data_IF_219743051536
#
_entry.id   IF_219743051536
#
_cell.length_a   1.000
_cell.length_b   1.000
_cell.length_c   1.000
_cell.angle_alpha   90.00
_cell.angle_beta   90.00
_cell.angle_gamma   90.00
#
_symmetry.space_group_name_H-M   'P 1'
#
loop_
_entity.id
_entity.type
_entity.pdbx_description
1 polymer ?
#
# COMPACT_ATOMS: atom_id res chain seq x y z
N UNK A 1 -19.92 -17.33 9.64
CA UNK A 1 -19.91 -16.31 8.36
C UNK A 1 -20.37 -14.81 9.11
N UNK A 2 -19.70 -14.16 8.80
CA UNK A 2 -19.66 -12.62 9.56
C UNK A 2 -21.07 -11.91 7.83
N UNK A 3 -22.25 -11.34 9.00
CA UNK A 3 -23.06 -10.71 7.87
C UNK A 3 -22.64 -9.35 7.17
N UNK A 4 -22.72 -9.37 6.43
CA UNK A 4 -22.78 -7.76 5.92
C UNK A 4 -22.95 -6.52 6.36
N UNK A 5 -23.88 -5.92 6.95
CA UNK A 5 -24.10 -5.16 8.31
C UNK A 5 -23.34 -5.36 9.58
N UNK A 6 -23.16 -6.31 9.87
CA UNK A 6 -22.06 -6.60 10.92
C UNK A 6 -20.64 -6.25 10.63
N UNK A 7 -20.34 -6.52 9.16
CA UNK A 7 -18.75 -6.19 9.03
C UNK A 7 -18.96 -4.47 8.84
N UNK A 8 -19.96 -4.01 8.68
CA UNK A 8 -20.19 -2.35 8.25
C UNK A 8 -19.92 -1.83 9.46
N UNK A 9 -21.12 -2.51 10.43
CA UNK A 9 -21.34 -1.98 11.74
C UNK A 9 -19.87 -1.97 12.35
N UNK A 10 -18.87 -3.47 12.52
CA UNK A 10 -17.89 -3.06 13.13
C UNK A 10 -16.79 -2.33 13.08
N UNK A 11 -16.64 -1.26 11.32
CA UNK A 11 -15.87 -0.72 10.49
C UNK A 11 -16.41 1.06 10.68
N UNK A 12 -17.45 1.32 10.86
CA UNK A 12 -18.44 1.92 10.89
C UNK A 12 -17.27 3.55 11.22
N UNK A 13 -17.01 3.19 12.08
CA UNK A 13 -16.80 4.51 12.62
C UNK A 13 -14.70 5.28 12.13
N UNK A 14 -14.43 4.27 11.42
CA UNK A 14 -12.88 3.85 10.83
C UNK A 14 -13.93 4.43 9.05
N UNK A 15 -14.38 3.98 8.86
CA UNK A 15 -15.54 4.82 7.86
C UNK A 15 -15.88 6.24 7.79
N UNK A 16 -16.33 6.32 8.76
CA UNK A 16 -16.89 8.13 8.98
C UNK A 16 -15.93 8.93 9.20
N UNK A 17 -14.54 8.53 10.16
CA UNK A 17 -13.89 9.71 10.39
C UNK A 17 -12.88 9.45 9.23
N UNK A 18 -13.02 8.87 8.45
CA UNK A 18 -12.11 9.16 7.11
C UNK A 18 -10.50 9.60 7.21
N UNK A 19 -9.90 8.56 8.16
CA UNK A 19 -8.88 8.86 8.39
C UNK A 19 -7.85 7.74 7.83
N UNK A 20 -8.81 6.27 7.96
CA UNK A 20 -8.46 5.08 7.34
C UNK A 20 -9.18 5.24 6.24
N UNK A 21 -8.57 4.09 5.11
CA UNK A 21 -9.19 3.62 4.40
C UNK A 21 -9.72 1.99 4.65
N UNK A 22 -10.94 1.86 4.60
CA UNK A 22 -11.45 0.59 4.52
C UNK A 22 -11.41 -0.09 3.47
N UNK A 23 -11.46 -1.54 3.22
CA UNK A 23 -11.20 -2.58 2.24
C UNK A 23 -12.63 -3.17 2.69
N UNK A 24 -13.41 -3.75 1.76
CA UNK A 24 -14.47 -4.85 2.19
C UNK A 24 -14.80 -5.72 0.67
N UNK A 25 -14.62 -6.55 0.95
CA UNK A 25 -14.64 -7.94 0.29
C UNK A 25 -15.02 -9.24 0.59
N UNK A 26 -15.78 -10.47 -0.39
CA UNK A 26 -16.58 -11.62 -0.10
C UNK A 26 -15.76 -12.39 -0.21
N UNK A 27 -15.66 -13.37 0.94
CA UNK A 27 -14.93 -15.09 0.66
C UNK A 27 -15.93 -15.97 0.75
N UNK A 28 -16.44 -16.43 -0.19
CA UNK A 28 -17.78 -17.35 -0.60
C UNK A 28 -18.84 -16.43 -0.02
N UNK A 29 -19.45 -16.77 0.99
CA UNK A 29 -20.94 -16.30 1.34
C UNK A 29 -20.64 -15.11 2.62
N UNK A 30 -19.31 -14.89 2.91
CA UNK A 30 -18.64 -14.05 4.46
C UNK A 30 -18.38 -13.05 3.62
N UNK A 31 -19.03 -11.90 4.30
CA UNK A 31 -18.14 -10.91 4.16
C UNK A 31 -17.37 -10.48 5.32
N UNK A 32 -15.96 -9.70 4.74
CA UNK A 32 -14.68 -8.88 5.73
C UNK A 32 -14.43 -8.09 5.20
N UNK A 33 -13.83 -7.16 6.51
CA UNK A 33 -13.33 -5.96 6.10
C UNK A 33 -12.33 -5.66 6.47
N UNK A 34 -10.60 -4.64 6.30
CA UNK A 34 -9.79 -4.08 6.94
C UNK A 34 -9.22 -2.71 6.67
N UNK A 35 -8.43 -2.34 7.59
CA UNK A 35 -8.22 -1.20 7.80
C UNK A 35 -7.01 -0.64 7.24
N UNK A 36 -7.03 0.36 6.09
CA UNK A 36 -5.96 0.67 6.03
C UNK A 36 -4.87 2.25 5.86
N UNK A 37 -3.82 2.65 6.60
CA UNK A 37 -3.22 3.98 6.47
C UNK A 37 -2.42 4.41 5.06
N UNK A 38 -2.57 5.65 4.94
CA UNK A 38 -1.76 6.14 4.18
C UNK A 38 -0.84 7.20 4.68
N UNK A 39 0.60 6.79 4.66
CA UNK A 39 1.18 8.04 5.04
C UNK A 39 1.26 9.46 4.78
N UNK A 40 1.55 10.61 6.02
CA UNK A 40 1.32 11.59 4.92
C UNK A 40 1.51 12.21 3.65
N UNK A 41 2.62 11.45 2.78
CA UNK A 41 3.12 11.90 1.62
C UNK A 41 2.29 11.45 0.71
N UNK A 42 0.82 10.37 0.70
CA UNK A 42 0.41 9.11 0.04
C UNK A 42 1.31 7.93 -0.24
N UNK A 43 2.07 7.29 0.83
CA UNK A 43 2.75 6.27 0.38
C UNK A 43 1.99 5.59 1.00
N UNK A 44 1.80 4.47 0.47
CA UNK A 44 1.02 3.31 0.46
C UNK A 44 1.91 2.15 1.18
N UNK A 45 1.81 1.22 2.26
CA UNK A 45 3.24 0.55 2.86
C UNK A 45 3.19 -0.68 1.99
N UNK A 46 4.41 -1.29 2.12
CA UNK A 46 4.28 -2.76 1.23
C UNK A 46 3.83 -3.55 1.47
N UNK A 47 3.72 -3.81 2.93
CA UNK A 47 2.75 -4.86 3.88
C UNK A 47 1.49 -4.59 3.07
N UNK A 48 0.87 -3.15 3.54
CA UNK A 48 -0.47 -3.03 2.95
C UNK A 48 -0.79 -3.23 1.69
N UNK A 49 -0.14 -3.13 1.01
CA UNK A 49 0.23 -2.90 -0.60
C UNK A 49 -0.50 -4.69 -0.92
N UNK A 50 0.69 -5.39 -0.29
CA UNK A 50 0.35 -7.04 -0.62
C UNK A 50 -0.80 -7.60 0.11
N UNK A 51 -1.30 -7.23 1.06
CA UNK A 51 -2.49 -7.41 2.10
C UNK A 51 -3.81 -7.04 0.83
N UNK A 52 -3.88 -5.69 0.52
CA UNK A 52 -4.67 -5.26 -1.18
C UNK A 52 -4.60 -6.45 -2.44
N UNK A 53 -3.19 -6.32 -2.71
CA UNK A 53 -3.23 -7.58 -3.78
C UNK A 53 -3.90 -8.60 -3.30
N UNK A 54 -3.77 -9.46 -2.28
CA UNK A 54 -4.42 -10.66 -1.71
C UNK A 54 -5.74 -10.22 -1.48
N UNK A 55 -6.34 -9.70 -1.14
CA UNK A 55 -7.88 -8.99 -1.30
C UNK A 55 -8.54 -9.13 -2.78
N UNK A 56 -7.73 -8.52 -3.39
CA UNK A 56 -8.18 -8.40 -4.82
C UNK A 56 -7.92 -9.23 -5.80
N UNK A 57 -7.06 -10.52 -5.06
CA UNK A 57 -7.10 -12.17 -5.58
C UNK A 57 -8.12 -13.05 -5.01
N UNK A 58 -8.59 -12.33 -4.30
CA UNK A 58 -9.67 -13.64 -3.58
C UNK A 58 -11.14 -12.77 -4.00
N UNK A 59 -10.82 -11.69 -4.29
CA UNK A 59 -12.56 -10.89 -4.67
C UNK A 59 -11.69 -9.54 -5.41
N UNK A 60 -12.40 -9.94 -6.73
CA UNK A 60 -11.63 -8.98 -7.94
C UNK A 60 -12.71 -7.68 -8.01
N UNK A 61 -13.81 -7.81 -7.13
CA UNK A 61 -15.03 -7.07 -6.77
C UNK A 61 -14.95 -6.08 -5.89
N UNK A 62 -14.13 -6.57 -4.70
CA UNK A 62 -13.66 -5.79 -3.24
C UNK A 62 -13.14 -4.25 -4.13
N UNK A 63 -13.93 -3.32 -2.72
CA UNK A 63 -13.62 -1.88 -2.79
C UNK A 63 -13.20 -1.39 -1.76
N UNK A 64 -12.46 -0.34 -1.84
CA UNK A 64 -11.73 0.56 -0.80
C UNK A 64 -12.13 1.71 -0.23
N UNK A 65 -12.58 1.85 0.58
CA UNK A 65 -13.98 3.36 0.78
C UNK A 65 -13.44 3.72 2.01
N UNK A 66 -13.32 5.67 1.93
CA UNK A 66 -13.23 6.29 2.79
C UNK A 66 -14.38 7.76 3.18
N UNK A 67 -14.73 7.46 4.28
CA UNK A 67 -15.68 8.38 4.09
C UNK A 67 -15.85 10.05 3.73
N UNK A 68 -14.21 10.32 3.88
CA UNK A 68 -13.87 11.72 3.32
C UNK A 68 -14.23 11.47 1.95
N UNK A 69 -13.57 11.08 1.25
CA UNK A 69 -13.00 10.85 -0.23
C UNK A 69 -14.28 9.99 -0.81
N UNK A 70 -14.60 8.97 -0.99
CA UNK A 70 -16.40 8.59 -1.27
C UNK A 70 -17.21 8.97 -0.74
N UNK A 71 -18.01 9.27 -1.53
CA UNK A 71 -19.62 9.92 -1.75
C UNK A 71 -20.49 8.37 -1.31
N UNK A 72 -21.76 9.35 -0.79
CA UNK A 72 -22.82 8.18 0.06
C UNK A 72 -22.33 7.37 1.20
N UNK A 73 -21.13 8.10 2.16
CA UNK A 73 -20.77 7.89 3.58
C UNK A 73 -20.39 9.05 4.13
N UNK A 74 -21.43 9.58 4.42
CA UNK A 74 -21.63 10.56 5.25
C UNK A 74 -21.52 10.37 7.06
N UNK A 75 -20.79 11.07 7.56
CA UNK A 75 -20.41 11.02 9.05
C UNK A 75 -21.87 10.65 9.83
N UNK A 76 -23.05 10.86 9.63
CA UNK A 76 -23.67 11.02 10.84
C UNK A 76 -25.22 9.90 9.65
N UNK A 77 -24.25 8.62 9.06
CA UNK A 77 -25.17 8.06 8.35
C UNK A 77 -25.64 6.71 9.66
N UNK A 78 -26.77 6.23 9.36
CA UNK A 78 -26.83 4.84 10.22
C UNK A 78 -26.13 3.29 9.54
N UNK A 79 -26.12 2.61 10.77
CA UNK A 79 -25.04 1.88 9.90
C UNK A 79 -25.84 1.14 8.71
N UNK A 80 -27.02 0.84 8.20
CA UNK A 80 -28.31 0.36 7.16
C UNK A 80 -27.89 1.55 5.89
N UNK A 81 -27.74 2.89 6.24
CA UNK A 81 -27.19 3.81 5.16
C UNK A 81 -25.69 3.32 4.51
N UNK A 82 -24.95 3.97 5.83
CA UNK A 82 -23.28 3.02 5.11
C UNK A 82 -23.26 1.37 5.10
N UNK A 83 -23.81 0.80 4.98
CA UNK A 83 -24.20 -0.59 4.24
C UNK A 83 -24.59 -0.85 3.18
N UNK A 84 -25.81 0.37 2.47
CA UNK A 84 -26.51 0.73 1.76
C UNK A 84 -24.87 1.23 0.68
N UNK A 85 -23.98 2.16 1.25
CA UNK A 85 -23.51 2.82 0.39
C UNK A 85 -22.21 2.05 0.03
N UNK A 86 -21.58 1.04 1.19
CA UNK A 86 -20.47 0.62 0.88
C UNK A 86 -20.79 -0.73 -0.40
N UNK A 87 -22.76 -0.98 -0.35
CA UNK A 87 -23.10 -2.32 -1.21
C UNK A 87 -22.91 -1.36 -2.85
N UNK A 88 -23.05 -0.41 -2.42
CA UNK A 88 -23.27 0.70 -3.94
C UNK A 88 -22.17 0.77 -4.60
N UNK A 89 -21.37 0.80 -3.85
CA UNK A 89 -19.70 0.70 -4.30
C UNK A 89 -19.60 -0.49 -5.08
N UNK A 90 -19.83 -1.71 -3.99
CA UNK A 90 -18.84 -3.19 -4.55
C UNK A 90 -19.63 -3.09 -5.64
N UNK A 91 -21.27 -3.59 -5.88
CA UNK A 91 -22.18 -3.53 -7.49
C UNK A 91 -21.54 -3.12 -8.44
N UNK A 92 -21.29 -1.56 -8.54
CA UNK A 92 -21.11 -1.07 -9.40
C UNK A 92 -19.84 -0.69 -9.88
N UNK A 93 -18.80 -1.45 -8.80
CA UNK A 93 -17.35 -1.12 -9.63
C UNK A 93 -16.63 0.44 -9.00
N UNK A 94 -17.26 0.92 -8.01
CA UNK A 94 -16.45 2.43 -7.56
C UNK A 94 -15.38 1.80 -6.84
N UNK A 95 -14.42 2.44 -7.03
CA UNK A 95 -13.51 3.09 -5.62
C UNK A 95 -13.13 1.26 -5.39
N UNK A 96 -12.70 0.35 -6.47
CA UNK A 96 -11.63 -0.77 -6.66
C UNK A 96 -10.99 -1.21 -5.91
N UNK A 97 -10.10 -2.04 -5.19
CA UNK A 97 -8.92 -2.60 -4.66
C UNK A 97 -8.00 -2.13 -5.91
N UNK A 98 -7.89 -2.27 -7.30
CA UNK A 98 -6.97 -2.24 -8.17
C UNK A 98 -6.77 -1.21 -8.84
N UNK A 99 -7.21 -0.28 -8.95
CA UNK A 99 -7.36 0.97 -9.15
C UNK A 99 -6.72 1.78 -7.62
N UNK A 100 -7.28 1.85 -6.95
CA UNK A 100 -6.11 1.97 -5.41
C UNK A 100 -4.97 1.62 -5.64
N UNK A 101 -4.48 0.99 -5.84
CA UNK A 101 -3.36 -0.11 -5.60
C UNK A 101 -2.78 1.16 -7.01
N UNK A 102 -2.87 0.57 -7.86
CA UNK A 102 -2.54 1.76 -9.53
C UNK A 102 -2.43 3.24 -9.23
N UNK A 103 -2.87 3.80 -8.04
CA UNK A 103 -3.10 5.31 -7.89
C UNK A 103 -1.50 5.58 -6.97
N UNK A 104 -1.41 4.35 -6.08
CA UNK A 104 -0.43 4.67 -4.95
C UNK A 104 0.85 3.74 -4.75
N UNK A 105 0.74 3.11 -5.91
CA UNK A 105 1.99 2.40 -6.67
C UNK A 105 3.32 3.15 -6.68
N UNK A 106 4.16 3.03 -5.52
CA UNK A 106 5.43 3.75 -5.82
C UNK A 106 6.11 2.71 -6.22
N UNK A 107 6.09 1.73 -6.95
CA UNK A 107 7.07 0.83 -7.32
C UNK A 107 7.56 1.49 -8.45
N UNK A 108 9.00 1.69 -9.05
CA UNK A 108 9.82 1.81 -10.13
C UNK A 108 9.22 0.69 -11.57
N UNK A 109 9.12 0.55 -12.74
CA UNK A 109 9.26 -0.23 -13.66
C UNK A 109 10.14 -1.11 -13.67
N UNK A 110 9.95 -2.02 -13.74
CA UNK A 110 11.25 -3.50 -13.22
C UNK A 110 12.80 -3.06 -14.44
N UNK A 111 11.95 -2.40 -15.75
CA UNK A 111 13.35 -1.88 -16.58
C UNK A 111 13.99 -0.84 -16.09
N UNK A 112 13.49 -0.14 -15.12
CA UNK A 112 13.90 1.57 -14.82
C UNK A 112 15.68 0.53 -13.45
N UNK A 113 14.41 -0.26 -12.78
CA UNK A 113 15.64 -0.96 -11.71
C UNK A 113 16.47 -2.12 -12.49
N UNK A 114 16.36 -2.55 -13.41
CA UNK A 114 17.53 -3.67 -14.08
C UNK A 114 18.26 -2.59 -14.67
N UNK A 115 18.26 -1.78 -15.59
CA UNK A 115 19.09 -0.41 -16.04
C UNK A 115 19.92 0.33 -14.62
N UNK A 116 19.19 0.89 -13.42
CA UNK A 116 19.92 1.19 -12.54
C UNK A 116 20.77 0.42 -11.94
N UNK A 117 20.05 -1.07 -11.71
CA UNK A 117 21.14 -2.15 -11.02
C UNK A 117 21.99 -2.10 -12.36
N UNK A 118 21.95 -2.34 -13.12
CA UNK A 118 23.60 -2.54 -14.33
C UNK A 118 24.16 -1.50 -14.12
N UNK A 119 23.78 -0.36 -14.42
CA UNK A 119 24.68 1.30 -14.80
C UNK A 119 25.31 0.92 -13.29
N UNK A 120 24.66 0.76 -12.04
CA UNK A 120 25.54 0.97 -10.27
C UNK A 120 26.66 -0.42 -10.66
N UNK A 121 26.41 -1.39 -11.04
CA UNK A 121 27.52 -2.81 -10.92
C UNK A 121 28.54 -2.22 -12.07
N UNK A 122 27.83 -1.85 -13.00
CA UNK A 122 29.82 -1.47 -14.13
C UNK A 122 30.51 -0.33 -13.23
N UNK A 123 30.16 0.37 -12.49
CA UNK A 123 30.39 1.79 -11.89
C UNK A 123 31.23 1.09 -10.44
N UNK A 124 31.02 -0.11 -9.94
CA UNK A 124 30.93 -1.09 -9.20
C UNK A 124 30.81 -0.22 -7.58
N UNK A 125 28.97 0.09 -7.82
CA UNK A 125 28.68 1.35 -6.48
C UNK A 125 27.37 0.03 -6.29
N UNK A 126 27.08 0.35 -5.15
CA UNK A 126 25.56 -0.56 -4.72
C UNK A 126 24.78 0.14 -5.35
N UNK A 127 23.41 -0.56 -5.97
CA UNK A 127 22.06 0.26 -5.85
C UNK A 127 21.41 0.40 -5.33
N UNK A 128 20.54 1.31 -4.81
CA UNK A 128 19.84 1.92 -4.03
C UNK A 128 18.79 2.58 -4.56
N UNK A 129 17.13 1.92 -4.63
CA UNK A 129 16.42 2.65 -5.20
C UNK A 129 15.68 3.39 -4.27
N UNK A 130 15.99 3.42 -3.53
CA UNK A 130 15.07 5.04 -2.70
C UNK A 130 16.10 5.92 -3.12
N UNK A 131 16.95 6.23 -3.98
CA UNK A 131 17.50 7.05 -4.38
C UNK A 131 16.42 7.85 -5.68
N UNK A 132 15.73 6.93 -6.02
CA UNK A 132 14.61 7.39 -7.09
C UNK A 132 13.68 7.31 -6.99
N UNK A 133 13.51 7.23 -5.50
CA UNK A 133 12.05 7.63 -4.81
C UNK A 133 11.75 8.59 -4.31
N UNK A 134 12.92 8.75 -3.35
CA UNK A 134 12.85 10.18 -2.52
C UNK A 134 14.44 10.55 -2.21
N UNK A 135 14.44 12.10 -2.04
CA UNK A 135 15.97 12.73 -1.96
C UNK A 135 15.64 12.43 0.04
N UNK A 136 14.81 11.30 0.38
CA UNK A 136 15.49 11.57 2.15
C UNK A 136 16.79 10.57 2.21
N UNK A 137 17.26 11.37 3.28
CA UNK A 137 18.66 10.68 3.96
C UNK A 137 18.53 9.07 4.43
N UNK A 138 19.37 8.55 3.24
CA UNK A 138 19.64 6.86 3.43
C UNK A 138 20.50 6.31 4.69
N UNK A 139 19.44 5.91 5.77
CA UNK A 139 20.53 5.14 6.67
C UNK A 139 21.65 4.21 5.85
N UNK A 140 23.16 4.16 5.96
CA UNK A 140 24.35 3.97 5.16
C UNK A 140 24.28 2.28 6.33
N UNK A 141 23.70 1.96 7.50
CA UNK A 141 24.01 0.75 8.07
C UNK A 141 22.84 0.07 8.36
N UNK A 142 21.35 0.17 7.93
CA UNK A 142 20.19 -0.51 7.82
C UNK A 142 19.75 -1.46 6.17
N UNK A 143 19.55 -2.27 6.64
CA UNK A 143 18.66 -3.09 5.49
C UNK A 143 17.27 -2.65 5.49
N UNK A 144 16.95 -1.82 4.94
CA UNK A 144 15.51 -0.90 4.55
C UNK A 144 14.66 -2.09 3.62
N UNK A 145 15.33 -2.78 2.79
CA UNK A 145 14.61 -3.63 1.41
C UNK A 145 14.87 -2.64 0.30
N UNK A 146 15.45 -1.77 0.31
CA UNK A 146 14.91 -0.77 -1.41
C UNK A 146 16.85 -0.83 -2.11
N UNK A 147 16.88 -2.24 -1.29
CA UNK A 147 17.95 -2.68 -2.18
C UNK A 147 18.34 -4.33 -2.04
N UNK A 148 19.38 -4.99 -3.08
CA UNK A 148 19.81 -6.27 -2.96
C UNK A 148 20.53 -6.79 -1.44
N UNK A 149 20.56 -7.96 -1.28
CA UNK A 149 21.56 -8.32 0.02
C UNK A 149 22.87 -8.00 -0.90
N UNK A 150 23.30 -8.25 -1.81
CA UNK A 150 24.52 -7.62 -2.52
C UNK A 150 24.79 -6.62 -2.79
N UNK A 151 23.92 -5.77 -3.38
CA UNK A 151 23.94 -4.11 -2.50
C UNK A 151 24.06 -3.69 -1.85
N UNK A 152 23.77 -4.31 -0.78
CA UNK A 152 23.63 -3.98 0.67
C UNK A 152 25.06 -4.57 1.14
N UNK A 153 25.83 -6.04 0.95
CA UNK A 153 27.32 -5.84 1.37
C UNK A 153 28.86 -4.96 0.70
N UNK A 154 28.21 -5.04 -0.78
CA UNK A 154 28.70 -3.85 -1.28
C UNK A 154 28.90 -2.43 -0.87
N UNK A 155 27.82 -2.10 -0.12
CA UNK A 155 27.42 -1.01 0.16
C UNK A 155 28.36 -0.73 1.54
N UNK A 156 28.35 -1.70 2.99
CA UNK A 156 28.93 -2.20 4.18
C UNK A 156 30.10 -1.77 3.73
N UNK A 157 30.96 -3.02 2.31
CA UNK A 157 32.65 -2.80 2.58
C UNK A 157 32.75 -1.43 2.17
N UNK A 158 32.33 -1.14 1.05
CA UNK A 158 32.84 0.25 0.77
C UNK A 158 32.47 1.36 2.03
N UNK A 159 31.84 1.60 2.62
CA UNK A 159 31.89 2.45 3.93
C UNK A 159 32.87 2.11 4.87
N UNK A 160 33.11 1.03 5.15
CA UNK A 160 34.49 0.21 6.33
C UNK A 160 35.76 0.72 5.30
N UNK A 161 35.51 0.99 4.23
CA UNK A 161 37.37 1.26 4.18
C UNK A 161 36.81 3.05 3.74
N UNK A 162 35.88 3.52 2.77
CA UNK A 162 36.46 4.96 3.63
C UNK A 162 36.26 5.62 5.19
N UNK A 163 35.79 4.62 5.94
CA UNK A 163 36.29 5.00 7.06
C UNK A 163 37.85 4.72 7.71
N UNK A 164 38.30 3.73 6.72
CA UNK A 164 40.11 3.76 6.93
C UNK A 164 40.81 4.16 6.51
N UNK A 165 40.54 5.41 5.63
CA UNK A 165 40.88 6.27 4.69
C UNK A 165 41.17 7.77 5.21
N UNK A 166 40.18 7.80 6.49
CA UNK A 166 40.17 9.22 7.22
C UNK A 166 41.53 9.30 8.12
#
# INVERSE_FOLDING_TARGET
>A
MASFRKVVKDYQDELRNGIAWVAFWREGRSWNADYFYLDPDDYLKPEDRIRLEEIYKQDPSAVILNGYYCGQLAENMSVDELATGVRHHYVNGYNGIKEFIETFDDRLPLEKVEKGKATAHTIGIPFIEKYYKSEEEIDLYAYDGNMSVEDFELRLHKNENEGKKR
#
